data_IF_286069812845
#
_entry.id   IF_286069812845
#
_cell.length_a   1.000
_cell.length_b   1.000
_cell.length_c   1.000
_cell.angle_alpha   90.00
_cell.angle_beta   90.00
_cell.angle_gamma   90.00
#
_symmetry.space_group_name_H-M   'P 1'
#
loop_
_entity.id
_entity.type
_entity.pdbx_description
1 polymer ?
#
# COMPACT_ATOMS: atom_id res chain seq x y z
N UNK A 1 9.76 4.80 3.19
CA UNK A 1 8.98 4.42 3.38
C UNK A 1 8.92 3.03 3.96
N UNK A 2 8.83 2.21 3.18
CA UNK A 2 8.15 0.64 3.86
C UNK A 2 9.66 0.12 4.89
N UNK A 3 10.56 0.30 4.76
CA UNK A 3 11.67 -0.23 5.76
C UNK A 3 11.18 0.71 7.21
N UNK A 4 11.16 1.74 6.68
CA UNK A 4 11.03 2.32 8.33
C UNK A 4 9.57 1.83 8.85
N UNK A 5 8.24 2.01 7.97
CA UNK A 5 7.18 1.29 8.63
C UNK A 5 7.27 0.24 9.46
N UNK A 6 7.70 -0.77 8.16
CA UNK A 6 7.94 -2.02 8.86
C UNK A 6 9.11 -2.61 10.22
N UNK A 7 9.95 -1.58 10.38
CA UNK A 7 10.32 -1.52 11.72
C UNK A 7 9.99 -0.68 12.74
N UNK A 8 9.15 0.18 12.30
CA UNK A 8 8.11 0.26 13.62
C UNK A 8 7.17 -0.30 13.83
N UNK A 9 6.37 -1.46 12.86
CA UNK A 9 5.44 -2.46 13.26
C UNK A 9 6.26 -3.62 14.25
N UNK A 10 7.62 -3.57 13.70
CA UNK A 10 7.79 -4.84 14.56
C UNK A 10 8.46 -4.54 16.05
N UNK A 11 8.38 -2.97 15.98
CA UNK A 11 8.74 -2.52 17.22
C UNK A 11 7.15 -1.90 18.49
N UNK A 12 6.11 -2.60 17.68
CA UNK A 12 4.64 -2.94 18.30
C UNK A 12 4.62 -3.95 19.05
N UNK A 13 2.97 -4.10 19.99
CA UNK A 13 2.88 -5.12 20.81
C UNK A 13 2.33 -6.45 19.36
N UNK A 14 2.58 -7.34 19.90
CA UNK A 14 1.88 -8.62 19.02
C UNK A 14 1.28 -8.40 18.53
N UNK A 15 0.60 -8.03 17.57
CA UNK A 15 -0.75 -7.85 16.77
C UNK A 15 -1.41 -8.93 15.71
N UNK A 16 -2.05 -9.21 15.77
CA UNK A 16 -2.77 -10.25 14.53
C UNK A 16 -2.80 -9.79 12.98
N UNK A 17 -2.47 -8.57 12.88
CA UNK A 17 -2.35 -8.20 11.79
C UNK A 17 -1.60 -6.75 11.67
N UNK A 18 -0.41 -6.91 10.70
CA UNK A 18 0.63 -6.36 10.72
C UNK A 18 0.66 -5.61 8.97
N UNK A 19 -0.32 -4.42 9.21
CA UNK A 19 -0.71 -3.57 7.60
C UNK A 19 0.00 -2.36 7.41
N UNK A 20 0.71 -1.85 6.48
CA UNK A 20 1.46 -0.92 6.34
C UNK A 20 0.58 -0.17 5.05
N UNK A 21 -0.01 0.68 5.28
CA UNK A 21 -0.58 1.52 3.87
C UNK A 21 0.60 2.95 3.64
N UNK A 22 0.44 2.72 2.25
CA UNK A 22 1.40 3.98 1.56
C UNK A 22 0.35 4.54 0.60
N UNK A 23 0.37 5.59 0.67
CA UNK A 23 -0.38 6.56 -0.51
C UNK A 23 1.11 7.09 -1.14
N UNK A 24 1.08 7.51 -2.42
CA UNK A 24 1.73 8.40 -3.40
C UNK A 24 1.30 8.35 -4.66
N UNK A 25 1.55 9.79 -5.05
CA UNK A 25 1.28 10.48 -6.36
C UNK A 25 2.54 10.60 -7.42
N UNK A 26 3.42 9.74 -7.21
CA UNK A 26 4.96 9.02 -7.86
C UNK A 26 5.53 8.34 -7.88
N UNK A 27 6.43 7.80 -8.39
CA UNK A 27 7.29 6.28 -8.12
C UNK A 27 8.39 6.93 -7.14
N UNK A 28 8.84 6.03 -6.57
CA UNK A 28 10.24 5.61 -5.30
C UNK A 28 11.22 6.51 -5.99
N UNK A 29 11.35 7.80 -5.22
CA UNK A 29 12.72 8.52 -6.22
C UNK A 29 13.80 8.82 -4.82
N UNK A 30 13.50 8.37 -3.52
CA UNK A 30 14.63 8.11 -2.57
C UNK A 30 14.63 7.14 -1.82
N UNK A 31 15.85 6.49 -1.41
CA UNK A 31 16.27 5.64 -0.52
C UNK A 31 16.10 4.21 -0.97
N UNK A 32 16.30 3.17 -0.50
CA UNK A 32 15.59 1.74 -0.83
C UNK A 32 14.52 1.81 -1.97
N UNK A 33 14.43 1.02 -3.34
CA UNK A 33 13.55 1.20 -4.33
C UNK A 33 12.55 0.03 -3.45
N UNK A 34 10.95 0.21 -3.85
CA UNK A 34 10.29 -1.40 -3.04
C UNK A 34 10.48 -2.86 -3.63
N UNK A 35 11.06 -3.04 -4.84
CA UNK A 35 11.23 -3.81 -5.14
C UNK A 35 12.87 -4.61 -4.46
N UNK A 36 13.91 -4.04 -3.90
CA UNK A 36 15.29 -4.04 -3.76
C UNK A 36 14.82 -4.91 -1.95
N UNK A 37 13.25 -4.64 -1.68
CA UNK A 37 13.28 -4.81 -0.03
C UNK A 37 12.46 -6.44 0.05
N UNK A 38 12.48 -7.39 -1.07
CA UNK A 38 11.72 -8.86 -0.81
C UNK A 38 12.37 -9.42 0.23
N UNK A 39 13.88 -9.26 0.51
CA UNK A 39 14.46 -10.04 1.72
C UNK A 39 14.39 -9.24 3.07
N UNK A 40 13.60 -8.20 2.97
CA UNK A 40 13.68 -7.28 4.12
C UNK A 40 12.94 -7.68 5.57
N UNK A 41 13.67 -8.68 5.80
CA UNK A 41 13.26 -9.71 7.03
C UNK A 41 12.26 -8.94 7.54
N UNK A 42 11.79 -7.68 8.36
CA UNK A 42 10.66 -7.13 8.77
C UNK A 42 9.21 -6.67 8.01
N UNK A 43 9.65 -7.22 6.55
CA UNK A 43 8.42 -7.15 5.60
C UNK A 43 7.93 -8.29 5.64
N UNK A 44 8.41 -9.39 6.02
CA UNK A 44 7.52 -10.73 5.72
C UNK A 44 6.10 -11.38 6.16
N UNK A 45 6.12 -11.17 7.13
CA UNK A 45 4.76 -10.79 7.73
C UNK A 45 3.43 -9.69 7.69
N UNK A 46 3.79 -8.60 6.79
CA UNK A 46 3.50 -6.99 6.73
C UNK A 46 2.88 -7.43 5.45
N UNK A 47 1.47 -6.76 5.71
CA UNK A 47 0.97 -6.47 4.54
C UNK A 47 0.63 -5.09 3.72
N UNK A 48 1.13 -4.73 2.76
CA UNK A 48 1.45 -3.58 2.16
C UNK A 48 0.54 -3.20 1.20
N UNK A 49 -0.60 -2.06 1.63
CA UNK A 49 -1.26 -1.62 0.73
C UNK A 49 -1.13 -0.18 -0.36
N UNK A 50 -1.78 -0.30 -1.33
CA UNK A 50 -1.53 1.08 -1.86
C UNK A 50 -2.52 1.83 -2.25
N UNK A 51 -2.28 3.56 -1.96
CA UNK A 51 -3.26 4.45 -2.34
C UNK A 51 -2.50 5.52 -3.87
N UNK A 52 -3.02 5.29 -4.52
CA UNK A 52 -2.48 6.08 -5.73
C UNK A 52 -3.09 7.17 -6.29
N UNK A 53 -2.10 8.64 -5.88
CA UNK A 53 -3.27 9.43 -6.16
C UNK A 53 -2.59 10.12 -7.79
N UNK A 54 -3.45 9.84 -9.07
CA UNK A 54 -2.85 9.97 -10.26
C UNK A 54 -3.19 11.83 -10.50
N UNK A 55 -1.65 12.00 -11.64
CA UNK A 55 -1.41 13.27 -11.59
C UNK A 55 -1.10 13.29 -12.62
N UNK A 56 -0.86 14.59 -13.87
CA UNK A 56 -0.16 14.47 -14.59
C UNK A 56 0.64 13.44 -14.71
N UNK A 57 2.08 13.98 -13.98
CA UNK A 57 3.20 13.29 -14.13
C UNK A 57 3.14 11.69 -13.70
N UNK A 58 1.83 11.22 -12.92
CA UNK A 58 2.17 10.24 -12.90
C UNK A 58 1.79 8.90 -14.12
N UNK A 59 1.69 9.81 -15.49
CA UNK A 59 1.58 8.96 -16.45
C UNK A 59 3.11 8.12 -16.80
N UNK A 60 3.26 7.29 -17.28
CA UNK A 60 4.13 6.56 -17.72
C UNK A 60 4.86 7.24 -18.82
N UNK A 61 6.26 7.68 -18.12
CA UNK A 61 7.42 8.58 -19.06
C UNK A 61 7.58 8.35 -20.62
N UNK A 62 7.26 6.98 -21.03
CA UNK A 62 7.10 6.73 -21.91
C UNK A 62 7.32 5.41 -22.16
N UNK A 63 7.47 5.00 -23.52
CA UNK A 63 7.26 3.27 -23.97
C UNK A 63 7.75 2.51 -23.28
N UNK A 64 7.18 1.83 -22.21
CA UNK A 64 7.56 0.49 -21.29
C UNK A 64 7.83 0.97 -19.78
N UNK A 65 7.72 2.21 -19.68
CA UNK A 65 7.56 2.89 -18.51
C UNK A 65 6.23 2.24 -17.52
N UNK A 66 6.36 1.61 -16.29
CA UNK A 66 4.81 1.08 -15.97
C UNK A 66 3.89 2.15 -15.64
N UNK A 67 2.83 2.69 -15.62
CA UNK A 67 1.91 4.09 -15.30
C UNK A 67 2.10 3.95 -13.81
N UNK A 68 2.02 5.15 -12.85
CA UNK A 68 2.04 4.57 -11.57
C UNK A 68 1.11 3.58 -10.45
N UNK A 69 0.01 3.31 -10.95
CA UNK A 69 -0.65 2.34 -10.78
C UNK A 69 -0.34 0.48 -11.18
N UNK A 70 0.57 0.14 -12.22
CA UNK A 70 1.41 -1.10 -12.70
C UNK A 70 2.63 -0.53 -11.42
N UNK A 71 3.25 0.27 -11.67
CA UNK A 71 4.45 0.34 -10.21
C UNK A 71 3.77 0.22 -8.77
N UNK A 72 2.71 0.55 -8.94
CA UNK A 72 2.42 0.47 -7.19
C UNK A 72 2.02 -1.73 -7.14
N UNK A 73 1.44 -1.80 -7.89
CA UNK A 73 0.24 -2.85 -8.28
C UNK A 73 1.78 -4.07 -7.76
N UNK A 74 3.30 -3.95 -9.09
CA UNK A 74 3.70 -5.00 -9.70
C UNK A 74 5.09 -4.89 -8.38
N UNK A 75 5.28 -3.51 -7.89
CA UNK A 75 6.96 -3.54 -7.02
C UNK A 75 6.41 -3.17 -5.37
N UNK A 76 5.53 -1.94 -5.27
CA UNK A 76 4.54 -1.86 -3.71
C UNK A 76 4.37 -2.95 -2.66
N UNK A 77 2.81 -3.27 -3.32
CA UNK A 77 1.74 -3.67 -2.80
C UNK A 77 2.36 -5.43 -2.49
N UNK A 78 2.40 -5.75 -1.36
CA UNK A 78 2.65 -7.51 -0.99
C UNK A 78 2.12 -7.95 0.02
N UNK A 79 1.73 -9.37 0.01
CA UNK A 79 1.23 -10.05 1.25
C UNK A 79 -0.61 -9.91 0.70
N UNK A 80 -1.09 -10.65 1.35
CA UNK A 80 -2.42 -11.20 1.23
C UNK A 80 -3.73 -10.07 1.56
N UNK A 81 -4.65 -10.78 0.50
CA UNK A 81 -5.45 -9.52 -0.01
C UNK A 81 -5.00 -8.04 0.40
N UNK A 82 -4.09 -7.72 -0.32
CA UNK A 82 -3.30 -6.39 -0.37
C UNK A 82 -3.82 -5.82 -1.52
N UNK A 83 -4.01 -4.77 -1.89
CA UNK A 83 -4.68 -3.77 -2.69
C UNK A 83 -3.72 -2.79 -3.14
N UNK A 84 -4.58 -2.18 -4.08
CA UNK A 84 -4.24 -0.35 -4.88
C UNK A 84 -5.97 -0.18 -5.03
N UNK A 85 -5.88 1.27 -4.24
CA UNK A 85 -6.81 1.67 -4.58
C UNK A 85 -6.50 3.20 -5.02
N UNK A 86 -7.32 4.11 -5.98
CA UNK A 86 -6.65 5.32 -7.05
C UNK A 86 -7.59 6.28 -6.75
N UNK A 87 -6.74 7.45 -6.22
CA UNK A 87 -7.96 8.58 -6.19
C UNK A 87 -7.40 9.33 -7.92
N UNK A 88 -8.36 10.13 -8.88
CA UNK A 88 -8.36 10.52 -10.15
C UNK A 88 -7.94 11.86 -9.58
N UNK A 89 -6.62 12.53 -9.29
CA UNK A 89 -6.15 13.55 -9.02
C UNK A 89 -6.68 13.90 -7.26
N UNK A 90 -6.27 15.03 -6.67
CA UNK A 90 -6.02 15.27 -5.03
C UNK A 90 -7.68 15.55 -4.86
N UNK A 91 -8.75 16.35 -5.70
CA UNK A 91 -10.02 16.15 -5.10
C UNK A 91 -10.85 14.91 -4.91
N UNK A 92 -10.07 13.93 -5.72
CA UNK A 92 -10.61 12.47 -5.63
C UNK A 92 -10.05 11.51 -4.15
N UNK A 93 -9.16 12.31 -3.70
CA UNK A 93 -8.23 11.12 -2.81
C UNK A 93 -9.50 11.36 -1.76
N UNK A 94 -10.46 12.11 -0.99
CA UNK A 94 -11.14 12.06 0.04
C UNK A 94 -12.09 10.52 -0.23
N UNK A 95 -12.74 10.71 -1.61
CA UNK A 95 -13.55 9.38 -1.79
C UNK A 95 -12.44 8.10 -1.85
N UNK A 96 -10.98 8.32 -2.30
CA UNK A 96 -10.26 7.18 -2.21
C UNK A 96 -10.46 6.52 -0.57
N UNK A 97 -9.75 7.66 0.00
CA UNK A 97 -9.67 7.23 1.43
C UNK A 97 -10.21 6.96 2.34
N UNK A 98 -11.86 7.22 1.97
CA UNK A 98 -12.87 6.59 2.44
C UNK A 98 -13.20 4.80 2.46
N UNK A 99 -13.25 4.58 0.56
CA UNK A 99 -13.05 3.55 0.56
C UNK A 99 -12.31 2.73 0.76
N UNK A 100 -10.32 2.83 1.68
CA UNK A 100 -9.50 2.15 1.69
C UNK A 100 -9.86 1.72 3.25
N UNK A 101 -10.45 3.18 4.21
CA UNK A 101 -11.01 2.84 5.45
C UNK A 101 -12.23 1.97 5.43
N UNK A 102 -13.36 1.56 4.80
CA UNK A 102 -14.22 1.21 4.67
C UNK A 102 -13.35 -0.45 4.42
N UNK A 103 -12.68 -0.85 3.53
CA UNK A 103 -12.22 -2.12 3.47
C UNK A 103 -10.97 -2.67 4.65
N UNK A 104 -10.70 -2.28 5.46
CA UNK A 104 -10.00 -2.18 6.56
C UNK A 104 -11.02 -2.53 7.61
N UNK A 105 -11.50 -1.85 7.60
CA UNK A 105 -12.87 -2.14 9.11
C UNK A 105 -13.73 -3.30 8.25
N UNK A 106 -13.85 -3.87 7.37
CA UNK A 106 -14.45 -4.74 7.04
C UNK A 106 -13.86 -6.31 6.92
N UNK A 107 -12.67 -6.23 6.74
CA UNK A 107 -11.60 -7.52 6.92
C UNK A 107 -11.63 -7.68 8.47
N UNK A 108 -12.15 -6.71 9.46
CA UNK A 108 -11.89 -7.67 11.07
C UNK A 108 -13.57 -7.44 11.24
N UNK A 109 -14.54 -7.77 10.59
CA UNK A 109 -16.21 -7.70 10.83
C UNK A 109 -16.07 -8.99 10.20
N UNK A 110 -15.95 -10.14 11.06
CA UNK A 110 -16.36 -11.26 11.11
C UNK A 110 -16.68 -11.67 12.42
N UNK A 111 -18.58 -11.31 12.84
CA UNK A 111 -18.45 -11.43 14.31
C UNK A 111 -18.92 -13.62 14.24
N UNK A 112 -18.44 -13.61 15.37
CA UNK A 112 -18.83 -15.41 15.29
C UNK A 112 -19.92 -15.61 15.96
N UNK A 113 -20.89 -16.18 15.36
CA UNK A 113 -22.20 -16.30 15.71
C UNK A 113 -21.83 -17.80 15.89
N UNK A 114 -22.00 -17.99 17.13
CA UNK A 114 -22.08 -19.34 17.66
C UNK A 114 -22.81 -19.63 18.10
N UNK A 115 -23.69 -20.85 17.13
CA UNK A 115 -24.89 -21.50 17.17
C UNK A 115 -25.10 -22.82 16.84
#
# INVERSE_FOLDING_TARGET
>A
AMATGARALSQGPACWKATLDISGDGKSNTGPRPQDLDDFGPLADVTVNGLVILTIDSMGAGPGDDDLVEYFKNRVIRGPDAFVEVADGFDDYARAMEKKLLREIEALAIGALDQ
#
